data_IF_452727969068
#
_entry.id   IF_452727969068
#
_cell.length_a   1.000
_cell.length_b   1.000
_cell.length_c   1.000
_cell.angle_alpha   90.00
_cell.angle_beta   90.00
_cell.angle_gamma   90.00
#
_symmetry.space_group_name_H-M   'P 1'
#
loop_
_entity.id
_entity.type
_entity.pdbx_description
1 polymer ?
#
# COMPACT_ATOMS: atom_id res chain seq x y z
N UNK A 1 13.51 -15.50 4.56
CA UNK A 1 11.63 -15.63 3.94
C UNK A 1 11.09 -14.82 4.04
N UNK A 2 10.14 -13.45 3.25
CA UNK A 2 9.67 -12.45 3.38
C UNK A 2 8.29 -13.05 3.72
N UNK A 3 7.80 -12.75 5.01
CA UNK A 3 6.19 -13.65 4.94
C UNK A 3 5.40 -13.14 4.00
N UNK A 4 4.05 -13.20 3.83
CA UNK A 4 2.90 -12.36 2.96
C UNK A 4 2.62 -11.17 3.49
N UNK A 5 2.83 -11.36 5.39
CA UNK A 5 2.33 -10.30 5.72
C UNK A 5 3.55 -8.66 5.95
N UNK A 6 4.28 -9.63 6.13
CA UNK A 6 5.70 -8.66 5.66
C UNK A 6 5.39 -7.68 4.40
N UNK A 7 4.70 -8.58 3.25
CA UNK A 7 4.50 -8.14 1.86
C UNK A 7 3.40 -7.30 1.61
N UNK A 8 2.47 -7.61 2.51
CA UNK A 8 1.25 -6.59 2.89
C UNK A 8 1.62 -5.30 3.64
N UNK A 9 2.77 -5.48 4.41
CA UNK A 9 2.77 -4.10 4.78
C UNK A 9 3.64 -2.94 3.93
N UNK A 10 4.71 -4.14 3.04
CA UNK A 10 5.52 -3.73 2.51
C UNK A 10 4.79 -2.39 1.36
N UNK A 11 3.45 -2.83 1.08
CA UNK A 11 2.51 -2.18 -0.37
C UNK A 11 2.00 -0.68 0.46
N UNK A 12 2.52 -0.43 1.60
CA UNK A 12 1.89 0.64 1.89
C UNK A 12 2.68 1.83 1.54
N UNK A 13 4.03 1.89 1.94
CA UNK A 13 5.03 2.38 1.05
C UNK A 13 5.42 2.55 -0.55
N UNK A 14 5.16 1.34 -1.23
CA UNK A 14 5.28 1.37 -2.38
C UNK A 14 3.88 2.37 -3.16
N UNK A 15 2.54 2.31 -2.39
CA UNK A 15 1.56 2.82 -3.19
C UNK A 15 2.14 4.15 -3.08
N UNK A 16 2.31 4.54 -1.53
CA UNK A 16 2.75 6.12 -1.59
C UNK A 16 3.86 6.33 -2.50
N UNK A 17 4.56 5.75 -2.72
CA UNK A 17 5.71 6.31 -3.76
C UNK A 17 5.65 5.94 -5.07
N UNK A 18 4.23 5.49 -5.39
CA UNK A 18 4.11 5.52 -6.69
C UNK A 18 3.38 6.28 -7.08
N UNK A 19 2.45 7.10 -5.78
CA UNK A 19 1.42 8.00 -6.01
C UNK A 19 2.59 9.59 -6.10
N UNK A 20 3.73 9.36 -5.51
CA UNK A 20 4.47 10.64 -5.58
C UNK A 20 5.09 10.33 -7.23
N UNK A 21 5.51 9.37 -7.33
CA UNK A 21 6.18 9.33 -8.65
C UNK A 21 5.60 9.97 -10.17
N UNK A 22 4.26 9.34 -9.97
CA UNK A 22 2.77 9.73 -11.26
C UNK A 22 2.53 11.02 -10.55
N UNK A 23 2.88 11.62 -9.68
CA UNK A 23 2.66 13.15 -8.99
C UNK A 23 3.25 14.19 -9.89
N UNK A 24 4.94 13.37 -9.84
CA UNK A 24 5.88 14.03 -10.16
C UNK A 24 6.38 14.14 -11.69
N UNK A 25 5.28 12.79 -12.34
CA UNK A 25 5.97 13.00 -13.87
C UNK A 25 4.81 13.62 -14.47
N UNK A 26 3.28 13.93 -13.45
CA UNK A 26 2.34 14.46 -14.28
C UNK A 26 2.17 16.35 -13.89
N UNK A 27 3.25 16.34 -13.13
CA UNK A 27 3.02 17.91 -12.34
C UNK A 27 1.91 18.41 -11.69
N UNK A 28 1.38 17.25 -10.93
CA UNK A 28 0.07 17.59 -9.95
C UNK A 28 0.85 17.94 -8.69
N UNK A 29 0.03 19.07 -7.75
CA UNK A 29 0.33 19.54 -7.02
C UNK A 29 0.70 18.00 -5.64
N UNK A 30 1.49 18.08 -5.23
CA UNK A 30 1.91 17.28 -3.98
C UNK A 30 0.88 16.66 -3.17
N UNK A 31 0.36 17.50 -2.54
CA UNK A 31 -0.96 17.71 -1.88
C UNK A 31 -2.22 16.74 -2.72
N UNK A 32 -2.64 16.78 -3.76
CA UNK A 32 -3.29 15.71 -4.52
C UNK A 32 -3.06 14.66 -4.68
N UNK A 33 -1.68 14.39 -5.50
CA UNK A 33 -0.94 13.42 -5.28
C UNK A 33 -0.94 12.24 -4.23
N UNK A 34 -0.38 13.22 -2.72
CA UNK A 34 -0.75 11.91 -1.52
C UNK A 34 -2.16 11.93 -1.78
N UNK A 35 -3.15 12.88 -1.31
CA UNK A 35 -4.58 12.65 -1.22
C UNK A 35 -5.02 11.47 -1.82
N UNK A 36 -4.54 11.11 -3.29
CA UNK A 36 -5.42 10.31 -4.87
C UNK A 36 -4.38 9.23 -4.15
N UNK A 37 -3.32 9.16 -3.59
CA UNK A 37 -2.36 8.27 -2.84
C UNK A 37 -2.70 7.38 -1.55
N UNK A 38 -3.22 7.80 -0.80
CA UNK A 38 -3.57 7.60 0.63
C UNK A 38 -4.82 6.60 0.47
N UNK A 39 -5.55 6.53 -0.20
CA UNK A 39 -7.04 6.00 -0.37
C UNK A 39 -6.59 4.48 -0.71
N UNK A 40 -5.63 3.92 -2.00
CA UNK A 40 -5.32 2.79 -2.14
C UNK A 40 -4.89 2.21 -0.51
N UNK A 41 -3.86 3.20 0.18
CA UNK A 41 -2.62 2.79 1.43
C UNK A 41 -3.35 2.64 2.27
N UNK A 42 -4.97 3.53 2.60
CA UNK A 42 -5.61 3.39 4.02
C UNK A 42 -6.17 1.52 4.21
N UNK A 43 -6.49 1.50 2.58
CA UNK A 43 -7.59 0.13 2.06
C UNK A 43 -6.81 -1.28 2.69
N UNK A 44 -5.04 -0.75 1.73
CA UNK A 44 -4.02 -1.71 2.72
C UNK A 44 -4.26 -1.69 4.16
N UNK A 45 -3.87 -0.81 4.84
CA UNK A 45 -4.17 -0.94 6.13
C UNK A 45 -5.30 -1.38 6.88
N UNK A 46 -6.70 -1.36 6.15
CA UNK A 46 -7.81 -2.12 6.35
C UNK A 46 -7.39 -3.64 6.36
N UNK A 47 -6.71 -3.71 5.32
CA UNK A 47 -6.87 -5.50 4.39
C UNK A 47 -5.63 -5.72 5.70
N UNK A 48 -4.84 -5.12 6.29
CA UNK A 48 -3.91 -5.40 7.20
C UNK A 48 -4.39 -5.77 8.84
N UNK A 49 -4.79 -5.31 8.82
CA UNK A 49 -6.08 -5.06 9.90
C UNK A 49 -6.86 -5.97 10.60
N UNK A 50 -7.89 -5.95 9.23
CA UNK A 50 -9.16 -6.94 9.36
C UNK A 50 -9.69 -8.32 8.44
N UNK A 51 -8.30 -8.12 7.73
CA UNK A 51 -8.38 -10.07 6.67
C UNK A 51 -7.84 -10.91 7.48
N UNK A 52 -8.23 -11.89 7.74
CA UNK A 52 -7.99 -13.33 7.99
C UNK A 52 -7.99 -14.42 6.95
N UNK A 53 -6.78 -14.51 6.56
CA UNK A 53 -6.09 -15.31 5.49
C UNK A 53 -6.40 -17.00 5.58
N UNK A 54 -6.96 -17.34 4.47
CA UNK A 54 -7.29 -18.63 5.02
C UNK A 54 -5.87 -19.47 5.46
N UNK A 55 -6.53 -20.35 6.20
CA UNK A 55 -4.91 -21.41 6.86
C UNK A 55 -3.98 -22.07 5.96
N UNK A 56 -3.02 -21.93 5.89
CA UNK A 56 -1.92 -21.88 5.39
C UNK A 56 -1.68 -20.81 3.86
N UNK A 57 -2.32 -20.01 3.94
CA UNK A 57 -2.00 -19.18 3.55
C UNK A 57 -0.89 -17.45 3.86
N UNK A 58 -0.15 -17.83 5.07
CA UNK A 58 0.66 -17.02 5.85
C UNK A 58 1.87 -17.79 6.74
N UNK A 59 2.31 -19.30 6.10
CA UNK A 59 3.27 -20.05 6.59
C UNK A 59 3.53 -20.90 5.49
N UNK A 60 4.74 -19.82 5.01
CA UNK A 60 6.06 -20.21 3.89
C UNK A 60 7.27 -19.93 4.78
#
# INVERSE_FOLDING_TARGET
MVSVHDAILALIPIIMLAAALVGAVLSWSWGMAMAIGSVPASGTIGYALFYNPPEGAGEK
#
